data_IF_913938115181
#
_entry.id   IF_913938115181
#
_cell.length_a   1.000
_cell.length_b   1.000
_cell.length_c   1.000
_cell.angle_alpha   90.00
_cell.angle_beta   90.00
_cell.angle_gamma   90.00
#
_symmetry.space_group_name_H-M   'P 1'
#
loop_
_entity.id
_entity.type
_entity.pdbx_description
1 polymer ?
#
# COMPACT_ATOMS: atom_id res chain seq x y z
N UNK A 1 -20.01 -42.03 19.82
CA UNK A 1 -20.66 -40.58 19.98
C UNK A 1 -20.02 -39.95 18.70
N UNK A 2 -20.68 -39.78 17.24
CA UNK A 2 -20.43 -39.37 16.00
C UNK A 2 -19.84 -37.92 15.95
N UNK A 3 -18.41 -37.74 15.88
CA UNK A 3 -18.09 -36.39 15.56
C UNK A 3 -18.13 -36.07 13.94
N UNK A 4 -18.77 -35.35 13.18
CA UNK A 4 -19.03 -34.89 11.89
C UNK A 4 -17.91 -34.54 11.44
N UNK A 5 -17.55 -35.16 9.96
CA UNK A 5 -16.35 -34.24 9.32
C UNK A 5 -16.68 -32.80 8.82
N UNK A 6 -15.50 -32.05 8.64
CA UNK A 6 -15.38 -30.60 7.46
C UNK A 6 -16.12 -30.78 7.04
N UNK A 7 -16.86 -29.88 6.27
CA UNK A 7 -17.26 -29.80 4.52
C UNK A 7 -16.55 -29.86 3.39
N UNK A 8 -16.67 -30.78 2.21
CA UNK A 8 -15.97 -30.32 1.24
C UNK A 8 -16.63 -29.01 0.33
N UNK A 9 -15.84 -28.11 0.46
CA UNK A 9 -16.09 -26.91 -0.46
C UNK A 9 -16.34 -27.81 -2.14
N UNK A 10 -17.29 -26.95 -2.15
CA UNK A 10 -17.30 -28.01 -3.68
C UNK A 10 -16.40 -26.79 -4.79
N UNK A 11 -15.95 -27.51 -5.43
CA UNK A 11 -15.40 -26.56 -6.54
C UNK A 11 -16.17 -26.39 -7.37
N UNK A 12 -16.37 -24.67 -7.38
CA UNK A 12 -16.92 -24.18 -8.39
C UNK A 12 -16.69 -24.25 -10.17
N UNK A 13 -17.56 -24.87 -10.76
CA UNK A 13 -17.81 -24.86 -12.33
C UNK A 13 -17.13 -23.60 -13.00
N UNK A 14 -16.32 -23.46 -13.38
CA UNK A 14 -15.64 -22.88 -14.36
C UNK A 14 -16.89 -22.03 -15.19
N UNK A 15 -17.45 -20.98 -14.81
CA UNK A 15 -17.80 -20.60 -16.52
C UNK A 15 -17.17 -19.92 -16.83
N UNK A 16 -17.47 -19.92 -18.37
CA UNK A 16 -17.01 -19.67 -19.59
C UNK A 16 -17.12 -17.85 -19.01
N UNK A 17 -15.99 -17.36 -18.29
CA UNK A 17 -15.94 -15.77 -18.14
C UNK A 17 -16.13 -14.92 -18.99
N UNK A 18 -17.10 -14.37 -19.95
CA UNK A 18 -16.74 -13.56 -20.94
C UNK A 18 -15.97 -12.23 -20.07
N UNK A 19 -15.26 -11.98 -20.81
CA UNK A 19 -14.11 -10.49 -20.77
C UNK A 19 -15.03 -9.56 -19.89
N UNK A 20 -14.37 -9.14 -18.47
CA UNK A 20 -14.94 -8.07 -18.10
C UNK A 20 -14.58 -6.76 -18.99
N UNK A 21 -15.57 -5.78 -19.13
CA UNK A 21 -15.37 -4.75 -19.70
C UNK A 21 -16.60 -3.63 -19.78
N UNK A 22 -15.50 -2.27 -19.31
CA UNK A 22 -15.94 -1.30 -18.20
C UNK A 22 -15.95 -0.47 -19.18
N UNK A 23 -17.16 0.66 -19.60
CA UNK A 23 -16.99 1.98 -19.91
C UNK A 23 -17.55 2.79 -18.99
N UNK A 24 -16.82 3.76 -18.53
CA UNK A 24 -16.98 5.07 -17.98
C UNK A 24 -17.11 6.26 -18.78
N UNK A 25 -18.19 7.18 -19.32
CA UNK A 25 -18.70 7.88 -20.37
C UNK A 25 -18.66 9.22 -19.37
N UNK A 26 -18.25 10.13 -19.90
CA UNK A 26 -18.32 11.84 -18.89
C UNK A 26 -17.85 12.12 -17.99
N UNK A 27 -16.70 11.46 -17.75
CA UNK A 27 -16.06 11.76 -16.44
C UNK A 27 -14.89 12.65 -16.85
N UNK A 28 -14.57 13.47 -15.17
CA UNK A 28 -13.02 13.98 -15.47
C UNK A 28 -12.07 12.80 -15.67
N UNK A 29 -10.86 12.86 -16.18
CA UNK A 29 -10.17 11.63 -15.50
C UNK A 29 -8.25 12.50 -15.60
N UNK A 30 -8.03 11.89 -14.66
CA UNK A 30 -6.67 12.47 -14.17
C UNK A 30 -5.89 11.23 -14.97
N UNK A 31 -5.29 11.56 -16.06
CA UNK A 31 -4.44 10.37 -16.74
C UNK A 31 -2.84 11.03 -16.42
N UNK A 32 -2.00 9.98 -17.23
CA UNK A 32 -1.10 10.48 -16.95
C UNK A 32 0.23 10.81 -18.54
N UNK A 33 0.92 11.78 -18.93
CA UNK A 33 1.65 11.86 -20.16
C UNK A 33 3.37 11.54 -19.94
N UNK A 34 3.48 10.41 -20.54
CA UNK A 34 4.79 9.81 -20.48
C UNK A 34 5.69 10.90 -21.14
N UNK A 35 5.61 11.37 -21.83
CA UNK A 35 6.23 12.80 -22.61
C UNK A 35 6.73 13.51 -21.45
N UNK A 36 6.03 14.14 -20.96
CA UNK A 36 6.36 15.41 -19.88
C UNK A 36 6.65 14.56 -18.48
N UNK A 37 6.12 13.68 -18.53
CA UNK A 37 6.08 12.91 -17.14
C UNK A 37 5.55 13.98 -15.75
N UNK A 38 4.11 14.19 -16.43
CA UNK A 38 3.16 15.25 -15.47
C UNK A 38 2.03 14.49 -16.01
N UNK A 39 0.96 14.91 -14.52
CA UNK A 39 -0.49 15.05 -14.68
C UNK A 39 -1.21 15.52 -15.51
N UNK A 40 -2.12 14.73 -16.73
CA UNK A 40 -3.38 15.70 -17.88
C UNK A 40 -4.42 14.83 -16.99
N UNK A 41 -5.23 16.36 -16.97
CA UNK A 41 -6.68 16.07 -16.68
C UNK A 41 -7.49 16.50 -17.59
N UNK A 42 -8.31 15.21 -18.34
CA UNK A 42 -9.05 15.11 -19.51
C UNK A 42 -10.82 15.33 -18.79
N UNK A 43 -11.12 16.56 -19.12
CA UNK A 43 -12.54 17.11 -18.98
C UNK A 43 -13.25 16.05 -20.52
N UNK A 44 -15.03 15.87 -19.64
CA UNK A 44 -15.76 14.92 -20.74
C UNK A 44 -15.35 14.05 -21.76
N UNK A 45 -14.82 12.94 -20.85
CA UNK A 45 -13.63 12.04 -21.52
C UNK A 45 -14.43 10.63 -20.62
N UNK A 46 -14.10 9.48 -21.41
CA UNK A 46 -14.86 8.12 -21.49
C UNK A 46 -13.25 7.30 -20.93
N UNK A 47 -13.39 6.82 -20.65
CA UNK A 47 -12.40 5.29 -20.13
C UNK A 47 -12.96 3.60 -20.77
N UNK A 48 -12.47 2.99 -21.20
CA UNK A 48 -12.79 1.59 -21.32
C UNK A 48 -11.54 0.89 -20.90
N UNK A 49 -11.92 -0.06 -19.88
CA UNK A 49 -11.42 -0.91 -19.54
C UNK A 49 -11.58 -2.37 -20.36
N UNK A 50 -10.90 -3.19 -20.71
CA UNK A 50 -11.23 -4.22 -20.96
C UNK A 50 -9.65 -5.38 -20.66
N UNK A 51 -10.64 -6.68 -19.28
CA UNK A 51 -10.17 -7.54 -19.08
C UNK A 51 -9.15 -6.78 -17.52
N UNK A 52 -8.01 -6.63 -17.33
CA UNK A 52 -7.12 -6.27 -16.60
C UNK A 52 -6.77 -5.09 -16.79
N UNK A 53 -6.86 -4.68 -18.08
CA UNK A 53 -6.03 -3.40 -18.64
C UNK A 53 -7.12 -1.77 -18.92
N UNK A 54 -6.12 -0.84 -18.63
CA UNK A 54 -6.66 0.14 -19.72
C UNK A 54 -6.84 0.02 -21.22
N UNK A 55 -7.78 -0.21 -21.66
CA UNK A 55 -8.00 -0.27 -23.21
C UNK A 55 -7.43 1.31 -23.84
N UNK A 56 -8.66 1.89 -23.68
CA UNK A 56 -8.51 3.30 -24.25
C UNK A 56 -9.07 4.37 -23.46
N UNK A 57 -8.96 5.31 -24.03
CA UNK A 57 -9.17 7.24 -23.31
C UNK A 57 -9.84 7.82 -24.49
N UNK A 58 -11.07 7.87 -24.67
CA UNK A 58 -11.42 8.91 -25.54
C UNK A 58 -11.89 10.23 -25.37
N UNK A 59 -12.08 11.09 -26.02
CA UNK A 59 -12.06 12.78 -25.88
C UNK A 59 -14.18 12.36 -26.34
N UNK A 60 -14.59 13.02 -25.24
CA UNK A 60 -15.97 12.93 -25.65
C UNK A 60 -17.16 11.35 -24.83
N UNK A 61 -18.17 11.67 -25.10
CA UNK A 61 -19.16 10.62 -24.25
C UNK A 61 -19.19 8.95 -24.68
N UNK A 62 -18.60 8.84 -26.46
CA UNK A 62 -19.26 7.64 -26.49
C UNK A 62 -18.17 6.93 -27.66
N UNK A 63 -17.22 6.26 -27.37
CA UNK A 63 -16.49 5.42 -28.25
C UNK A 63 -17.56 4.84 -30.17
N UNK A 64 -17.25 5.14 -31.08
CA UNK A 64 -17.74 4.64 -32.25
C UNK A 64 -18.52 3.30 -31.86
N UNK A 65 -17.70 2.52 -31.21
CA UNK A 65 -18.32 1.17 -31.10
C UNK A 65 -17.45 0.15 -29.66
N UNK A 66 -17.89 -0.09 -28.71
CA UNK A 66 -17.27 -1.22 -28.12
C UNK A 66 -18.12 -2.54 -28.15
N UNK A 67 -17.77 -3.71 -27.28
CA UNK A 67 -18.38 -4.78 -27.09
C UNK A 67 -19.89 -4.90 -26.69
N UNK A 68 -20.95 -5.44 -27.03
CA UNK A 68 -22.26 -5.36 -26.71
C UNK A 68 -22.05 -5.62 -25.06
N UNK A 69 -21.08 -6.53 -24.77
CA UNK A 69 -21.35 -6.85 -23.37
C UNK A 69 -20.51 -6.31 -22.57
N UNK A 70 -20.14 -5.20 -22.88
CA UNK A 70 -19.76 -3.62 -22.09
C UNK A 70 -20.53 -2.81 -21.19
N UNK A 71 -20.25 -2.97 -20.24
CA UNK A 71 -21.01 -2.65 -18.90
C UNK A 71 -20.56 -1.03 -19.01
N UNK A 72 -21.64 -0.06 -19.02
CA UNK A 72 -21.28 1.10 -19.34
C UNK A 72 -22.09 2.20 -17.99
N UNK A 73 -21.12 2.87 -17.52
CA UNK A 73 -21.19 3.45 -16.42
C UNK A 73 -21.23 4.78 -17.06
N UNK A 74 -22.24 5.60 -16.48
CA UNK A 74 -22.29 7.37 -16.33
C UNK A 74 -21.41 7.61 -15.73
N UNK A 75 -20.36 8.50 -15.73
CA UNK A 75 -19.59 9.09 -14.69
C UNK A 75 -19.50 10.62 -14.94
N UNK A 76 -20.85 11.37 -15.27
CA UNK A 76 -20.95 12.81 -15.08
C UNK A 76 -20.59 13.33 -13.70
N UNK A 77 -20.29 14.27 -13.69
CA UNK A 77 -20.17 14.85 -12.21
C UNK A 77 -18.73 14.11 -11.57
N UNK A 78 -18.39 13.14 -12.03
CA UNK A 78 -17.15 12.10 -11.21
C UNK A 78 -15.97 12.61 -11.84
N UNK A 79 -14.69 12.07 -10.75
CA UNK A 79 -13.40 12.16 -10.73
C UNK A 79 -12.78 10.72 -10.61
N UNK A 80 -12.37 10.43 -12.17
CA UNK A 80 -11.46 9.17 -12.35
C UNK A 80 -9.93 9.19 -11.85
N UNK A 81 -9.34 8.59 -10.82
CA UNK A 81 -8.17 8.71 -10.43
C UNK A 81 -7.14 7.29 -10.82
N UNK A 82 -5.98 7.23 -10.79
CA UNK A 82 -5.24 6.25 -10.50
C UNK A 82 -5.63 5.73 -9.46
N UNK A 83 -5.27 3.91 -9.13
CA UNK A 83 -5.51 3.46 -7.74
C UNK A 83 -4.17 4.11 -6.60
N UNK A 84 -4.66 4.07 -5.41
CA UNK A 84 -3.72 4.56 -4.44
C UNK A 84 -2.39 3.85 -4.83
N UNK A 85 -1.17 3.81 -3.97
CA UNK A 85 -0.34 2.60 -3.77
C UNK A 85 -0.08 3.18 -2.32
N UNK A 86 -0.07 2.33 -1.42
CA UNK A 86 0.85 1.99 -0.51
C UNK A 86 1.80 1.07 -0.03
N UNK A 87 3.25 1.92 0.01
CA UNK A 87 4.45 0.92 0.13
C UNK A 87 4.59 0.76 1.29
N UNK A 88 3.93 0.78 2.20
CA UNK A 88 4.38 0.52 3.50
C UNK A 88 3.40 0.25 4.61
N UNK A 89 2.99 -1.08 5.06
CA UNK A 89 1.82 -1.30 6.05
C UNK A 89 2.01 -2.38 6.53
N UNK A 90 1.58 -2.36 8.15
CA UNK A 90 1.54 -3.68 8.77
C UNK A 90 0.01 -4.19 8.96
N UNK A 91 -0.55 -4.83 8.22
CA UNK A 91 -1.92 -5.09 7.88
C UNK A 91 -2.87 -6.09 9.03
N UNK A 92 -2.36 -7.07 9.58
CA UNK A 92 -2.90 -7.75 10.29
C UNK A 92 -2.87 -7.27 11.80
N UNK A 93 -2.55 -5.80 12.14
CA UNK A 93 -2.09 -5.21 13.53
C UNK A 93 -4.19 -4.27 13.66
N UNK A 94 -4.93 -4.74 12.49
CA UNK A 94 -6.66 -3.81 12.72
C UNK A 94 -6.62 -4.44 13.87
N UNK A 95 -6.65 -5.38 14.18
CA UNK A 95 -7.37 -5.71 15.76
C UNK A 95 -6.81 -4.94 17.10
N UNK A 96 -5.80 -4.28 17.01
CA UNK A 96 -5.54 -3.16 17.88
C UNK A 96 -5.55 -2.38 18.11
N UNK A 97 -6.90 -1.41 17.31
CA UNK A 97 -7.16 -0.56 16.39
C UNK A 97 -7.62 -0.02 18.16
N UNK A 98 -7.55 1.43 18.42
CA UNK A 98 -7.50 2.44 19.44
C UNK A 98 -7.10 2.14 20.95
N UNK A 99 -6.57 1.48 20.96
CA UNK A 99 -5.87 0.74 21.91
C UNK A 99 -4.21 1.61 21.99
N UNK A 100 -3.81 2.41 21.11
CA UNK A 100 -2.60 3.27 20.92
C UNK A 100 -2.77 4.56 20.77
N UNK A 101 -3.60 5.45 21.22
CA UNK A 101 -3.63 6.36 20.45
C UNK A 101 -3.08 7.58 20.66
N UNK A 102 -1.93 7.56 22.15
CA UNK A 102 -1.10 8.05 22.54
C UNK A 102 0.33 7.64 22.75
N UNK A 103 0.34 6.22 21.95
CA UNK A 103 1.80 5.77 22.22
C UNK A 103 3.20 5.93 21.52
N UNK A 104 4.16 6.15 22.24
CA UNK A 104 5.51 6.58 21.43
C UNK A 104 5.99 5.42 21.08
N UNK A 105 7.33 6.10 20.32
CA UNK A 105 7.23 4.28 19.34
C UNK A 105 7.78 4.02 20.04
N UNK A 106 9.19 3.98 21.58
CA UNK A 106 9.68 3.17 22.18
C UNK A 106 8.53 2.70 22.97
N UNK A 107 7.30 2.67 23.36
CA UNK A 107 6.17 2.36 23.98
C UNK A 107 5.35 1.23 22.73
N UNK A 108 5.32 1.72 21.30
CA UNK A 108 4.83 0.96 20.34
C UNK A 108 6.37 -0.58 20.44
N UNK A 109 7.44 -0.56 20.26
CA UNK A 109 8.15 -1.24 20.19
C UNK A 109 8.15 -2.43 21.53
N UNK A 110 7.65 -1.93 22.52
CA UNK A 110 7.77 -2.34 23.70
C UNK A 110 6.43 -3.47 24.23
N UNK A 111 5.52 -3.07 23.37
CA UNK A 111 3.67 -3.24 23.57
C UNK A 111 3.62 -4.02 22.47
N UNK A 112 3.52 -3.62 21.25
CA UNK A 112 2.13 -3.76 20.03
C UNK A 112 3.01 -4.04 18.96
N UNK A 113 4.74 -3.78 18.47
CA UNK A 113 5.43 -4.68 17.50
C UNK A 113 5.29 -6.42 17.78
N UNK A 114 6.11 -6.53 16.49
CA UNK A 114 6.46 -8.25 16.64
C UNK A 114 7.31 -8.62 17.86
N UNK A 115 7.96 -7.57 18.53
CA UNK A 115 8.78 -8.39 19.95
C UNK A 115 7.50 -8.39 21.15
N UNK A 116 6.63 -7.22 20.90
CA UNK A 116 5.57 -6.80 21.90
C UNK A 116 4.59 -8.04 22.42
N UNK A 117 4.47 -8.19 24.03
CA UNK A 117 3.53 -9.24 24.58
C UNK A 117 2.27 -9.15 23.74
N UNK A 118 1.91 -8.22 23.00
CA UNK A 118 0.75 -8.32 22.25
C UNK A 118 0.55 -9.53 21.59
N UNK A 119 1.42 -9.74 20.80
CA UNK A 119 1.62 -10.93 19.52
C UNK A 119 0.98 -12.21 20.24
N UNK A 120 1.13 -12.59 21.23
CA UNK A 120 1.07 -13.32 21.58
C UNK A 120 -0.78 -13.95 22.48
N UNK A 121 -1.40 -13.09 21.98
CA UNK A 121 -2.91 -12.59 22.38
C UNK A 121 -3.61 -13.09 20.83
N UNK A 122 -2.87 -13.01 19.66
CA UNK A 122 -3.36 -13.32 18.59
C UNK A 122 -3.39 -15.22 18.07
N UNK A 123 -4.53 -15.41 18.29
CA UNK A 123 -4.94 -16.94 16.98
C UNK A 123 -4.30 -16.48 15.38
N UNK A 124 -4.45 -17.76 14.92
CA UNK A 124 -4.17 -17.22 13.38
C UNK A 124 -5.33 -16.61 13.03
N UNK A 125 -6.68 -17.37 13.56
CA UNK A 125 -7.50 -16.87 13.29
C UNK A 125 -8.29 -15.44 13.31
N UNK A 126 -7.08 -14.71 14.23
CA UNK A 126 -7.06 -12.95 15.00
C UNK A 126 -6.63 -12.39 13.67
N UNK A 127 -5.18 -13.27 13.60
CA UNK A 127 -3.89 -12.68 12.46
C UNK A 127 -5.18 -13.18 10.63
N UNK A 128 -5.75 -13.66 10.62
CA UNK A 128 -7.03 -14.13 9.09
C UNK A 128 -7.85 -12.72 9.15
N UNK A 129 -8.49 -12.61 10.25
CA UNK A 129 -9.60 -11.10 10.28
C UNK A 129 -8.67 -10.00 10.32
N UNK A 130 -7.53 -10.02 11.45
CA UNK A 130 -6.83 -8.97 11.30
C UNK A 130 -6.23 -8.19 10.31
N UNK A 131 -5.79 -9.18 9.16
CA UNK A 131 -5.10 -8.77 7.93
C UNK A 131 -6.22 -8.38 6.93
N UNK A 132 -7.56 -9.37 6.59
CA UNK A 132 -8.47 -9.49 5.74
C UNK A 132 -9.50 -8.03 6.04
N UNK A 133 -9.35 -7.57 7.01
CA UNK A 133 -10.37 -6.53 7.46
C UNK A 133 -9.48 -5.01 7.53
N UNK A 134 -8.50 -5.08 7.02
CA UNK A 134 -7.17 -3.99 7.08
C UNK A 134 -7.34 -3.92 5.56
N UNK A 135 -7.05 -5.62 4.57
CA UNK A 135 -6.94 -4.92 3.43
C UNK A 135 -8.44 -4.48 3.01
N UNK A 136 -9.73 -4.51 3.51
CA UNK A 136 -10.91 -4.13 2.80
C UNK A 136 -11.13 -2.75 3.22
N UNK A 137 -10.54 -2.47 4.61
CA UNK A 137 -10.25 -0.97 4.58
C UNK A 137 -9.35 -0.09 3.70
N UNK A 138 -8.27 -0.56 3.26
CA UNK A 138 -7.87 0.06 2.47
C UNK A 138 -8.63 -0.02 1.21
N UNK A 139 -9.41 -1.05 0.72
CA UNK A 139 -10.40 -1.05 -0.70
C UNK A 139 -10.70 0.04 -0.31
N UNK A 140 -11.73 0.38 0.39
CA UNK A 140 -12.65 1.14 0.83
C UNK A 140 -11.89 2.85 0.69
N UNK A 141 -10.87 2.62 1.63
CA UNK A 141 -10.06 4.32 1.06
C UNK A 141 -9.58 4.39 -0.45
N UNK A 142 -9.83 3.63 -1.44
CA UNK A 142 -9.35 3.69 -2.50
C UNK A 142 -7.89 2.76 -2.84
N UNK A 143 -7.38 2.62 -2.12
CA UNK A 143 -5.75 1.75 -2.26
C UNK A 143 -6.51 0.84 -2.97
N UNK A 144 -5.51 0.50 -4.31
CA UNK A 144 -5.42 -0.98 -4.67
C UNK A 144 -4.20 -1.46 -4.70
N UNK A 145 -3.02 -0.72 -4.49
CA UNK A 145 -2.01 -1.76 -3.88
C UNK A 145 -1.22 -1.82 -3.21
N UNK A 146 -0.85 -2.42 -2.41
CA UNK A 146 -0.13 -2.31 -0.63
C UNK A 146 1.21 -2.99 -0.45
N UNK A 147 2.25 -2.67 -0.24
CA UNK A 147 3.67 -3.90 0.49
C UNK A 147 3.41 -3.69 1.77
N UNK A 148 2.80 -5.06 2.08
CA UNK A 148 3.02 -5.59 3.14
C UNK A 148 3.83 -5.99 3.78
N UNK A 149 4.25 -5.08 5.28
CA UNK A 149 5.52 -5.74 5.90
C UNK A 149 5.16 -6.58 6.98
N UNK A 150 4.74 -7.93 6.24
CA UNK A 150 3.96 -8.93 6.93
C UNK A 150 4.79 -9.66 8.35
N UNK A 151 5.17 -8.98 9.54
CA UNK A 151 5.87 -9.22 10.32
C UNK A 151 5.09 -10.25 11.61
N UNK A 152 3.35 -10.15 11.18
CA UNK A 152 2.99 -10.78 11.81
C UNK A 152 3.06 -12.23 12.47
N UNK A 153 4.16 -13.05 11.73
CA UNK A 153 3.91 -14.28 11.95
C UNK A 153 4.88 -14.68 13.15
N UNK A 154 4.18 -15.95 13.67
CA UNK A 154 5.24 -16.50 14.74
C UNK A 154 4.93 -18.27 14.82
N UNK A 155 4.22 -18.30 13.59
CA UNK A 155 4.45 -20.27 13.29
C UNK A 155 3.70 -20.23 11.84
N UNK A 156 3.99 -21.36 11.19
CA UNK A 156 3.54 -21.51 10.06
C UNK A 156 2.14 -21.66 10.30
N UNK A 157 1.12 -21.70 10.70
CA UNK A 157 -0.09 -21.72 11.35
C UNK A 157 -0.92 -20.11 10.97
N UNK A 158 0.16 -19.04 11.52
CA UNK A 158 -0.23 -17.79 11.84
C UNK A 158 -0.40 -16.82 10.11
N UNK A 159 0.98 -17.69 9.54
CA UNK A 159 1.53 -17.41 8.02
C UNK A 159 0.33 -17.51 7.22
N UNK A 160 0.31 -18.53 7.11
CA UNK A 160 -0.62 -19.82 6.64
C UNK A 160 -2.17 -18.48 6.64
N UNK A 161 -2.78 -18.24 7.99
CA UNK A 161 -3.83 -17.43 7.87
C UNK A 161 -3.59 -15.85 7.73
N UNK A 162 -2.68 -15.54 8.01
CA UNK A 162 -2.22 -14.08 7.19
C UNK A 162 -2.24 -14.05 5.89
N UNK A 163 -1.76 -15.24 5.16
CA UNK A 163 -1.93 -15.19 3.21
C UNK A 163 -2.64 -15.71 2.87
N UNK A 164 -4.11 -16.66 3.44
CA UNK A 164 -5.06 -16.92 3.28
C UNK A 164 -5.94 -15.08 3.01
N UNK A 165 -6.06 -14.89 4.06
CA UNK A 165 -6.73 -13.72 4.50
C UNK A 165 -5.86 -12.60 3.19
N UNK A 166 -4.90 -12.24 3.02
CA UNK A 166 -4.24 -11.61 1.85
C UNK A 166 -5.07 -12.01 0.09
N UNK A 167 -4.61 -13.21 -0.14
CA UNK A 167 -5.44 -13.99 -1.24
C UNK A 167 -6.85 -13.66 -1.50
N UNK A 168 -7.81 -13.74 -0.09
CA UNK A 168 -9.01 -13.88 -0.41
C UNK A 168 -9.23 -12.09 -0.51
N UNK A 169 -8.52 -11.06 -0.14
CA UNK A 169 -8.80 -10.01 -0.30
C UNK A 169 -9.21 -8.88 -1.02
N UNK A 170 -8.94 -9.73 -2.32
CA UNK A 170 -8.87 -8.94 -3.63
C UNK A 170 -8.03 -7.57 -3.88
N UNK A 171 -7.39 -7.32 -2.79
CA UNK A 171 -6.43 -6.28 -2.98
C UNK A 171 -5.25 -6.29 -3.56
N UNK A 172 -4.31 -5.72 -4.72
CA UNK A 172 -3.34 -5.78 -5.52
C UNK A 172 -2.31 -5.48 -4.05
N UNK A 173 -1.70 -6.96 -3.92
CA UNK A 173 -0.79 -7.36 -2.37
C UNK A 173 0.37 -7.71 -2.93
N UNK A 174 1.76 -6.91 -2.10
CA UNK A 174 3.19 -7.13 -2.53
C UNK A 174 3.16 -8.00 -0.96
N UNK A 175 3.22 -9.37 -0.46
CA UNK A 175 3.42 -9.83 1.07
C UNK A 175 4.62 -10.23 1.27
N UNK A 176 5.38 -9.09 2.06
CA UNK A 176 6.66 -9.18 2.37
C UNK A 176 6.74 -9.76 3.72
N UNK A 177 7.02 -11.48 3.45
CA UNK A 177 6.74 -11.89 4.64
C UNK A 177 7.98 -11.78 5.83
N UNK A 178 7.97 -11.43 6.70
CA UNK A 178 8.86 -11.34 8.08
C UNK A 178 10.09 -12.78 7.82
N UNK A 179 11.36 -11.84 8.07
CA UNK A 179 11.85 -13.44 8.38
C UNK A 179 13.25 -12.46 9.79
N UNK A 180 12.60 -13.25 10.87
CA UNK A 180 13.57 -12.67 12.09
C UNK A 180 13.38 -13.09 13.20
N UNK A 181 14.49 -13.40 14.27
CA UNK A 181 14.46 -14.20 15.37
C UNK A 181 13.48 -13.55 16.34
N UNK A 182 12.48 -14.80 16.40
CA UNK A 182 11.40 -14.76 17.26
C UNK A 182 11.94 -15.50 18.70
N UNK A 183 11.23 -15.14 19.98
CA UNK A 183 11.38 -15.94 21.37
C UNK A 183 10.72 -17.06 21.50
N UNK A 184 10.57 -18.25 20.55
CA UNK A 184 9.62 -18.97 19.95
C UNK A 184 10.33 -20.15 19.86
N UNK A 185 10.47 -21.57 19.00
CA UNK A 185 10.59 -22.52 18.38
C UNK A 185 10.47 -22.44 16.96
N UNK A 186 9.74 -21.24 16.29
CA UNK A 186 9.77 -20.84 14.93
C UNK A 186 11.21 -20.46 14.20
N UNK A 187 12.13 -21.10 14.18
CA UNK A 187 13.76 -20.52 13.55
C UNK A 187 13.50 -20.42 12.04
N UNK A 188 14.62 -19.58 11.68
CA UNK A 188 14.82 -18.52 10.77
C UNK A 188 14.88 -19.87 9.79
N UNK A 189 15.60 -20.86 9.89
CA UNK A 189 15.37 -22.05 8.86
C UNK A 189 13.74 -22.22 8.51
N UNK A 190 12.82 -22.46 9.59
CA UNK A 190 11.29 -22.72 9.35
C UNK A 190 11.26 -21.47 8.50
N UNK A 191 11.07 -20.46 9.11
CA UNK A 191 10.36 -19.04 8.69
C UNK A 191 11.00 -18.73 6.49
N UNK A 192 12.39 -18.97 6.46
CA UNK A 192 13.19 -19.49 5.08
C UNK A 192 12.20 -20.48 4.39
N UNK A 193 12.08 -21.69 4.56
CA UNK A 193 11.57 -22.87 4.25
C UNK A 193 9.47 -21.85 4.20
N UNK A 194 9.05 -21.85 5.09
CA UNK A 194 7.74 -20.69 4.83
C UNK A 194 7.63 -20.22 3.80
N UNK A 195 8.85 -19.02 3.39
CA UNK A 195 8.56 -18.32 2.54
C UNK A 195 8.55 -18.96 1.27
N UNK A 196 9.71 -19.56 0.86
CA UNK A 196 9.48 -20.29 -0.58
C UNK A 196 8.43 -21.60 -0.80
N UNK A 197 7.61 -21.68 0.42
CA UNK A 197 6.25 -22.55 0.22
C UNK A 197 4.98 -21.56 -0.50
N UNK A 198 5.39 -20.29 0.38
CA UNK A 198 4.19 -19.13 0.39
C UNK A 198 4.45 -18.70 -1.40
N UNK A 199 5.64 -18.54 -1.54
CA UNK A 199 6.05 -17.89 -3.14
C UNK A 199 5.79 -19.34 -3.88
N UNK A 200 5.56 -20.21 -4.16
CA UNK A 200 5.40 -21.41 -4.85
C UNK A 200 3.69 -22.08 -4.16
N UNK A 201 2.90 -20.90 -4.09
CA UNK A 201 1.63 -21.89 -3.43
C UNK A 201 1.10 -21.61 -4.68
N UNK A 202 0.41 -23.15 -5.27
CA UNK A 202 -0.39 -23.19 -6.68
C UNK A 202 -1.76 -22.58 -6.03
N UNK A 203 -2.09 -21.60 -5.47
CA UNK A 203 -3.28 -20.38 -5.80
C UNK A 203 -2.57 -18.86 -6.22
N UNK A 204 -0.91 -19.02 -6.51
CA UNK A 204 -0.83 -17.92 -7.32
C UNK A 204 -0.41 -18.10 -8.55
N UNK A 205 -1.01 -17.66 -9.88
CA UNK A 205 -0.80 -17.64 -10.97
C UNK A 205 -0.03 -16.42 -12.09
N UNK A 206 0.23 -16.22 -12.68
CA UNK A 206 0.91 -15.14 -13.57
C UNK A 206 0.19 -14.01 -13.53
N UNK A 207 -1.06 -13.72 -13.05
CA UNK A 207 -2.38 -12.58 -13.28
C UNK A 207 -2.78 -12.57 -11.82
N UNK A 208 -2.30 -12.70 -10.81
CA UNK A 208 -2.16 -12.96 -9.02
C UNK A 208 -2.24 -11.47 -8.84
N UNK A 209 -3.48 -10.78 -8.39
CA UNK A 209 -3.29 -10.02 -7.39
C UNK A 209 -1.82 -9.47 -6.48
N UNK A 210 -1.97 -10.79 -5.89
CA UNK A 210 -0.60 -11.47 -4.89
C UNK A 210 0.59 -11.69 -5.48
N UNK A 211 1.54 -11.02 -5.16
CA UNK A 211 2.85 -11.34 -5.20
C UNK A 211 3.47 -11.25 -3.97
N UNK A 212 4.93 -12.48 -3.48
CA UNK A 212 5.75 -12.55 -2.70
C UNK A 212 6.73 -12.20 -2.36
N UNK A 213 7.46 -11.19 -1.79
CA UNK A 213 8.09 -10.62 -1.32
C UNK A 213 9.20 -11.05 0.20
N UNK A 214 10.11 -10.18 0.29
CA UNK A 214 11.06 -10.42 1.82
C UNK A 214 10.56 -9.48 2.31
N UNK A 215 10.46 -9.08 3.69
CA UNK A 215 10.95 -8.30 4.93
C UNK A 215 11.72 -8.82 5.71
N UNK A 216 12.89 -8.18 5.80
CA UNK A 216 13.71 -8.44 6.96
C UNK A 216 14.66 -7.08 7.58
N UNK A 217 14.32 -6.63 8.36
CA UNK A 217 14.96 -5.58 9.64
C UNK A 217 16.63 -5.73 10.57
N UNK A 218 17.42 -7.29 10.17
CA UNK A 218 17.84 -7.74 10.53
C UNK A 218 19.45 -7.43 10.12
N UNK A 219 19.81 -6.60 9.27
CA UNK A 219 20.93 -6.59 8.11
C UNK A 219 22.13 -6.06 8.95
N UNK A 220 21.95 -5.41 9.78
CA UNK A 220 23.55 -5.21 11.04
C UNK A 220 23.75 -6.04 11.60
N UNK A 221 22.82 -7.16 12.11
CA UNK A 221 23.26 -7.91 13.50
C UNK A 221 22.79 -9.38 13.00
N UNK A 222 22.82 -9.67 12.05
CA UNK A 222 22.78 -11.17 11.38
C UNK A 222 24.45 -11.35 10.63
N UNK A 223 24.49 -12.92 10.90
CA UNK A 223 25.94 -13.12 10.67
C UNK A 223 25.53 -12.98 8.76
N UNK A 224 27.10 -13.26 8.04
CA UNK A 224 26.76 -12.73 6.44
C UNK A 224 26.41 -13.79 5.66
N UNK A 225 26.69 -15.12 6.71
CA UNK A 225 26.59 -16.44 6.00
C UNK A 225 24.83 -15.88 6.01
N UNK A 226 24.16 -16.01 6.77
CA UNK A 226 22.66 -15.74 6.68
C UNK A 226 21.93 -15.28 5.77
N UNK A 227 22.68 -13.22 5.89
CA UNK A 227 22.29 -12.73 4.65
C UNK A 227 22.48 -13.57 3.11
N UNK A 228 23.64 -13.77 2.95
CA UNK A 228 23.79 -14.35 1.99
C UNK A 228 22.87 -15.72 1.55
N UNK A 229 22.32 -16.33 2.57
CA UNK A 229 21.64 -17.23 1.91
C UNK A 229 20.11 -16.89 1.89
N UNK A 230 19.41 -15.57 2.50
CA UNK A 230 18.24 -15.02 2.30
C UNK A 230 18.44 -14.47 0.58
N UNK A 231 19.57 -13.63 0.30
CA UNK A 231 19.63 -13.02 -0.95
C UNK A 231 19.45 -14.18 -2.04
N UNK A 232 19.71 -15.17 -1.96
CA UNK A 232 19.80 -16.63 -2.29
C UNK A 232 18.28 -16.63 -2.89
N UNK A 233 17.74 -16.75 -2.07
CA UNK A 233 16.37 -17.06 -1.66
C UNK A 233 15.60 -16.14 -2.92
N UNK A 234 16.03 -14.72 -2.52
CA UNK A 234 15.10 -13.27 -3.40
C UNK A 234 15.47 -13.73 -4.83
N UNK A 235 17.01 -14.29 -5.47
CA UNK A 235 17.36 -14.33 -6.48
C UNK A 235 16.94 -15.52 -7.14
N UNK A 236 17.19 -16.51 -6.34
CA UNK A 236 16.40 -17.99 -6.99
C UNK A 236 14.88 -18.07 -7.03
N UNK A 237 14.31 -17.69 -6.02
CA UNK A 237 12.85 -17.62 -6.06
C UNK A 237 12.29 -16.36 -7.07
N UNK A 238 12.95 -15.35 -7.46
CA UNK A 238 12.38 -14.29 -7.98
C UNK A 238 11.54 -13.42 -7.40
N UNK A 239 11.79 -12.96 -6.17
CA UNK A 239 10.83 -12.86 -4.98
C UNK A 239 10.79 -11.02 -5.73
N UNK A 240 9.36 -10.91 -5.45
CA UNK A 240 8.52 -9.75 -5.99
C UNK A 240 9.89 -8.32 -5.37
N UNK A 241 9.80 -8.42 -4.41
CA UNK A 241 10.46 -7.13 -3.59
C UNK A 241 11.19 -7.45 -2.22
N UNK A 242 12.19 -6.55 -1.58
CA UNK A 242 12.69 -6.88 -0.33
C UNK A 242 11.72 -4.83 0.18
N UNK A 243 11.61 -5.52 2.02
CA UNK A 243 11.17 -4.33 2.81
C UNK A 243 12.17 -4.63 4.32
N UNK A 244 12.49 -3.23 4.14
CA UNK A 244 13.43 -2.72 5.76
C UNK A 244 13.00 -1.65 6.55
N UNK A 245 12.93 -1.67 7.71
CA UNK A 245 12.67 -0.34 8.42
C UNK A 245 14.23 0.03 8.80
N UNK A 246 14.34 1.73 8.58
CA UNK A 246 15.46 1.90 8.72
C UNK A 246 15.55 3.48 9.40
N UNK A 247 15.94 3.93 10.70
CA UNK A 247 15.85 5.19 11.14
C UNK A 247 17.02 5.56 11.64
N UNK A 248 17.66 6.86 11.60
CA UNK A 248 18.61 7.22 11.70
C UNK A 248 18.63 8.63 12.99
N UNK A 249 19.68 8.95 13.00
CA UNK A 249 19.73 10.23 14.09
C UNK A 249 19.50 9.57 15.44
N UNK A 250 18.51 9.91 16.71
CA UNK A 250 18.82 9.52 18.07
C UNK A 250 17.90 8.38 17.84
N UNK A 251 17.42 7.38 16.80
CA UNK A 251 16.69 6.10 16.52
C UNK A 251 17.45 4.61 16.28
N UNK A 252 18.72 5.23 15.90
CA UNK A 252 19.63 4.59 15.24
C UNK A 252 19.16 2.44 14.79
N UNK A 253 18.00 2.86 14.16
CA UNK A 253 17.73 1.59 13.83
C UNK A 253 18.67 1.56 12.12
N UNK A 254 18.97 0.05 12.13
CA UNK A 254 19.96 0.12 11.11
C UNK A 254 19.51 -0.15 9.83
N UNK A 255 20.22 -1.62 9.05
CA UNK A 255 19.42 -1.22 7.70
C UNK A 255 19.64 -0.51 6.62
N UNK A 256 20.54 0.57 7.12
CA UNK A 256 20.44 1.63 5.86
C UNK A 256 20.80 1.54 5.00
N UNK A 257 20.43 2.13 3.84
CA UNK A 257 20.87 2.02 2.25
C UNK A 257 22.05 2.06 2.27
N UNK A 258 22.94 2.94 2.62
CA UNK A 258 24.48 2.65 2.48
C UNK A 258 25.26 1.27 3.17
N UNK A 259 24.62 0.70 3.95
CA UNK A 259 24.72 -0.54 4.12
C UNK A 259 24.49 -1.82 3.38
N UNK A 260 23.09 -1.35 3.06
CA UNK A 260 22.77 -2.53 2.17
C UNK A 260 23.52 -2.57 0.87
N UNK A 261 23.74 -1.54 0.14
CA UNK A 261 25.23 -1.25 -0.66
C UNK A 261 26.52 -1.48 -0.75
N UNK A 262 26.81 -1.67 0.77
CA UNK A 262 27.94 -2.31 0.89
C UNK A 262 27.92 -3.60 0.74
N UNK A 263 27.05 -4.65 1.29
CA UNK A 263 26.68 -5.83 1.21
C UNK A 263 26.36 -6.30 -0.34
N UNK A 264 26.30 -5.33 -1.36
CA UNK A 264 25.90 -5.42 -3.00
C UNK A 264 24.41 -6.04 -3.20
N UNK A 265 23.51 -5.63 -1.87
CA UNK A 265 22.07 -5.76 -2.35
C UNK A 265 21.41 -4.79 -2.95
N UNK A 266 21.65 -3.30 -3.44
CA UNK A 266 21.29 -2.83 -3.99
C UNK A 266 21.22 -2.11 -5.86
N UNK A 267 22.06 -2.71 -6.09
CA UNK A 267 22.54 -2.77 -7.34
C UNK A 267 21.83 -4.30 -8.05
N UNK A 268 20.64 -4.27 -8.08
CA UNK A 268 19.56 -5.06 -8.53
C UNK A 268 18.72 -4.83 -9.36
N UNK A 269 17.45 -5.92 -9.47
CA UNK A 269 16.60 -5.95 -10.35
C UNK A 269 15.88 -6.12 -9.61
N UNK A 270 15.10 -6.15 -8.61
CA UNK A 270 14.36 -6.84 -7.19
C UNK A 270 14.30 -5.06 -6.67
N UNK A 271 12.81 -4.37 -6.23
CA UNK A 271 12.99 -3.25 -5.86
C UNK A 271 13.25 -3.43 -4.13
N UNK A 272 13.93 -2.60 -3.51
CA UNK A 272 14.15 -2.22 -2.04
C UNK A 272 13.20 -1.20 -1.41
N UNK A 273 12.42 -1.57 -0.43
CA UNK A 273 11.59 -0.16 -0.31
C UNK A 273 12.49 0.07 1.73
N UNK A 274 13.11 1.10 1.59
CA UNK A 274 13.84 1.53 3.03
C UNK A 274 12.21 2.11 3.89
N UNK A 275 11.32 1.19 4.75
CA UNK A 275 10.29 1.62 5.92
C UNK A 275 11.07 2.99 6.43
N UNK A 276 10.18 4.65 6.54
CA UNK A 276 10.56 5.60 7.01
C UNK A 276 11.84 6.24 6.33
N UNK A 277 13.01 6.00 6.70
CA UNK A 277 14.28 6.25 6.49
C UNK A 277 14.25 7.52 6.96
N UNK A 278 13.95 8.00 8.65
CA UNK A 278 13.67 8.60 9.37
C UNK A 278 15.52 9.40 9.69
N UNK A 279 15.69 10.94 8.96
CA UNK A 279 17.21 11.14 9.11
C UNK A 279 18.16 10.66 8.48
N UNK A 280 17.33 10.08 7.22
CA UNK A 280 18.23 9.60 6.12
C UNK A 280 19.81 10.87 5.72
N UNK A 281 21.16 10.08 5.91
CA UNK A 281 22.56 10.55 5.73
C UNK A 281 22.64 10.59 4.24
N UNK A 282 23.57 11.75 3.67
CA UNK A 282 24.00 12.16 2.20
C UNK A 282 24.25 10.72 1.25
N UNK A 283 25.25 9.80 2.34
CA UNK A 283 25.79 8.59 1.95
C UNK A 283 24.14 7.75 1.65
N UNK A 284 23.54 7.26 2.15
CA UNK A 284 22.09 6.98 2.03
C UNK A 284 21.52 7.41 0.46
N UNK A 285 21.50 8.56 1.14
CA UNK A 285 21.18 9.35 -0.49
C UNK A 285 21.45 8.78 -2.00
N UNK A 286 22.59 9.47 -2.05
CA UNK A 286 23.46 8.46 -2.62
C UNK A 286 23.35 7.20 -3.56
N UNK A 287 23.68 6.31 -2.34
CA UNK A 287 23.07 4.72 -2.48
C UNK A 287 21.77 4.61 -3.45
N UNK A 288 20.90 4.94 -2.72
CA UNK A 288 19.75 5.08 -2.97
C UNK A 288 19.25 5.44 -4.62
N UNK A 289 19.91 6.89 -4.88
CA UNK A 289 19.71 7.64 -6.00
C UNK A 289 20.95 6.98 -7.36
N UNK A 290 21.14 6.42 -6.50
CA UNK A 290 22.94 5.43 -7.62
C UNK A 290 22.65 4.12 -7.93
N UNK A 291 21.20 3.40 -7.61
CA UNK A 291 20.97 1.70 -7.95
C UNK A 291 19.62 1.94 -8.00
N UNK A 292 18.86 3.47 -8.06
CA UNK A 292 17.28 3.63 -8.35
C UNK A 292 16.60 2.80 -7.47
N UNK A 293 16.48 2.92 -5.68
CA UNK A 293 16.18 2.17 -4.72
C UNK A 293 15.32 3.69 -3.85
N UNK A 294 14.07 2.85 -3.18
CA UNK A 294 13.10 3.94 -2.90
C UNK A 294 13.00 4.06 -1.26
N UNK A 295 12.48 4.89 -0.94
CA UNK A 295 12.00 5.02 0.69
C UNK A 295 10.43 5.39 0.35
N UNK A 296 9.93 4.49 1.67
CA UNK A 296 8.06 4.98 2.05
C UNK A 296 8.48 5.55 3.26
N UNK A 297 8.05 6.65 3.05
CA UNK A 297 8.15 7.53 4.04
C UNK A 297 6.07 7.66 4.84
N UNK A 298 5.81 7.59 6.21
CA UNK A 298 4.53 7.61 6.30
C UNK A 298 4.47 8.32 7.37
N UNK A 299 3.69 9.73 7.05
CA UNK A 299 3.94 11.19 7.35
C UNK A 299 3.13 11.07 8.89
N UNK A 300 1.70 10.63 9.26
CA UNK A 300 0.96 10.57 10.21
C UNK A 300 1.67 10.05 11.02
N UNK A 301 2.47 8.76 10.82
CA UNK A 301 2.68 7.58 11.54
C UNK A 301 4.03 8.42 11.87
N UNK A 302 5.33 8.85 11.08
CA UNK A 302 6.32 9.74 11.99
C UNK A 302 5.85 10.79 12.75
N UNK A 303 4.98 11.53 12.58
CA UNK A 303 4.77 12.90 12.90
C UNK A 303 4.06 12.28 14.77
N UNK A 304 3.49 10.99 14.35
CA UNK A 304 2.81 10.85 15.62
C UNK A 304 3.88 10.26 16.81
N UNK A 305 4.37 9.20 16.20
CA UNK A 305 6.01 9.04 16.84
C UNK A 305 6.74 9.49 17.10
N UNK A 306 7.43 10.79 16.57
CA UNK A 306 8.48 11.57 16.61
C UNK A 306 9.65 11.11 16.31
N UNK A 307 9.52 10.45 15.26
CA UNK A 307 10.98 10.10 14.25
C UNK A 307 11.10 10.86 13.42
N UNK A 308 10.51 11.54 12.70
CA UNK A 308 10.31 13.04 11.77
C UNK A 308 10.55 12.48 10.56
N UNK A 309 11.11 13.37 9.71
CA UNK A 309 11.53 12.98 8.08
C UNK A 309 12.46 14.36 7.90
N UNK A 310 13.40 15.03 8.69
CA UNK A 310 13.70 16.63 8.40
C UNK A 310 14.34 16.63 6.82
N UNK A 311 14.57 16.13 5.86
CA UNK A 311 15.11 16.21 4.79
C UNK A 311 14.27 15.73 3.64
N UNK A 312 13.12 15.23 3.92
CA UNK A 312 11.97 15.24 3.10
C UNK A 312 11.59 15.63 1.86
N UNK A 313 12.05 16.89 2.13
CA UNK A 313 12.19 17.70 0.52
C UNK A 313 13.47 17.69 -0.29
N UNK A 314 14.40 16.86 0.15
CA UNK A 314 15.34 16.48 -0.42
C UNK A 314 15.59 15.17 -1.13
N UNK A 315 14.50 14.80 -1.03
CA UNK A 315 14.84 13.15 -2.05
C UNK A 315 13.26 12.61 -2.26
N UNK A 316 12.58 13.76 -2.58
CA UNK A 316 11.30 13.50 -3.78
C UNK A 316 11.24 12.34 -4.51
N UNK A 317 12.21 12.70 -5.33
CA UNK A 317 12.86 11.71 -6.35
C UNK A 317 12.89 9.89 -6.01
N UNK A 318 13.09 9.88 -4.74
CA UNK A 318 13.38 8.33 -4.60
C UNK A 318 12.17 8.04 -3.35
N UNK A 319 11.47 8.74 -2.79
CA UNK A 319 10.05 8.67 -2.00
C UNK A 319 8.54 8.33 -2.82
N UNK A 320 8.29 7.28 -1.89
CA UNK A 320 6.81 6.95 -1.89
C UNK A 320 6.15 7.05 -0.74
N UNK A 321 4.62 7.29 -0.46
CA UNK A 321 4.26 7.00 0.99
C UNK A 321 3.18 5.66 1.42
N UNK A 322 3.52 5.59 2.88
CA UNK A 322 3.00 4.76 3.11
C UNK A 322 1.92 5.62 4.23
N UNK A 323 0.93 4.38 4.65
CA UNK A 323 0.63 4.34 6.02
C UNK A 323 1.16 3.68 7.74
N UNK A 324 1.91 3.10 7.23
CA UNK A 324 2.44 2.27 8.19
C UNK A 324 1.24 1.44 9.30
N UNK A 325 1.00 1.85 10.42
CA UNK A 325 0.42 1.34 11.86
C UNK A 325 -1.07 1.98 11.43
N UNK A 326 -1.85 1.21 10.67
CA UNK A 326 -3.37 1.19 10.62
C UNK A 326 -4.57 1.50 11.73
N UNK A 327 -3.67 0.68 12.82
CA UNK A 327 -4.26 0.23 13.89
C UNK A 327 -4.54 1.52 14.56
N UNK A 328 -3.54 2.68 14.79
CA UNK A 328 -3.25 4.02 14.64
C UNK A 328 -4.20 4.86 14.43
N UNK A 329 -4.16 4.83 12.84
CA UNK A 329 -4.08 5.67 12.01
C UNK A 329 -5.29 5.40 11.15
N UNK A 330 -5.80 5.99 10.51
CA UNK A 330 -6.60 5.92 8.83
C UNK A 330 -6.07 5.07 7.50
N UNK A 331 -7.15 4.36 7.18
CA UNK A 331 -5.93 3.91 5.97
C UNK A 331 -6.17 4.94 4.69
N UNK A 332 -6.28 6.14 4.69
CA UNK A 332 -6.34 6.98 3.99
C UNK A 332 -5.10 7.46 3.04
N UNK A 333 -4.82 7.64 1.91
CA UNK A 333 -3.21 7.66 1.21
C UNK A 333 -3.58 8.90 0.84
N UNK A 334 -4.93 9.60 0.71
CA UNK A 334 -5.04 11.06 0.74
C UNK A 334 -4.75 11.90 1.75
N UNK A 335 -5.36 11.59 2.68
CA UNK A 335 -4.73 12.03 4.29
C UNK A 335 -3.36 11.76 4.35
N UNK A 336 -2.46 10.60 4.15
CA UNK A 336 -0.41 10.48 4.00
C UNK A 336 -0.46 11.69 2.82
N UNK A 337 -1.01 11.85 1.88
CA UNK A 337 -0.26 13.04 0.87
C UNK A 337 -0.49 14.85 2.01
N UNK A 338 -2.30 14.49 2.04
CA UNK A 338 -2.29 16.06 2.33
C UNK A 338 -1.09 16.44 3.67
N UNK A 339 -1.01 15.12 5.09
CA UNK A 339 -0.37 15.74 6.06
C UNK A 339 1.37 15.81 5.35
N UNK A 340 2.08 14.81 4.33
CA UNK A 340 2.72 15.55 4.04
C UNK A 340 3.20 16.62 3.19
N UNK A 341 2.22 17.00 2.63
CA UNK A 341 2.02 18.50 2.20
C UNK A 341 1.91 19.76 2.90
N UNK A 342 1.42 19.59 3.84
CA UNK A 342 1.10 20.55 4.89
C UNK A 342 2.20 20.41 5.68
N UNK A 343 2.88 19.84 6.39
CA UNK A 343 3.99 19.85 6.83
C UNK A 343 5.33 20.08 6.09
N UNK A 344 5.28 19.64 4.91
CA UNK A 344 6.80 20.25 4.24
C UNK A 344 6.43 21.72 3.85
N UNK A 345 5.13 22.35 3.71
CA UNK A 345 5.01 23.76 3.53
C UNK A 345 5.13 24.81 4.49
N UNK A 346 5.02 23.88 5.39
CA UNK A 346 4.73 24.87 6.93
C UNK A 346 6.74 24.55 7.24
N UNK A 347 7.10 23.82 7.00
CA UNK A 347 8.52 23.53 7.21
C UNK A 347 9.75 24.41 6.44
N UNK A 348 9.15 24.58 5.35
CA UNK A 348 10.01 25.81 4.30
C UNK A 348 9.20 26.96 4.32
N UNK A 349 8.22 27.09 4.80
CA UNK A 349 7.74 28.86 5.53
C UNK A 349 7.88 29.28 6.74
N UNK A 350 8.24 28.17 7.44
CA UNK A 350 9.38 28.80 9.29
C UNK A 350 10.00 29.30 8.94
N UNK A 351 11.00 28.83 7.66
CA UNK A 351 12.56 30.06 8.16
C UNK A 351 12.21 31.41 7.52
N UNK A 352 11.22 31.42 6.60
CA UNK A 352 10.72 33.02 5.94
C UNK A 352 10.10 34.07 7.02
N UNK A 353 9.26 32.94 7.68
CA UNK A 353 8.08 34.00 8.32
C UNK A 353 8.91 34.11 9.96
N UNK A 354 9.16 33.71 10.41
CA UNK A 354 10.36 33.56 11.61
C UNK A 354 11.60 33.88 11.82
N UNK A 355 12.49 33.15 10.87
CA UNK A 355 13.25 33.36 10.72
C UNK A 355 14.09 34.77 10.22
N UNK A 356 13.32 34.96 8.88
CA UNK A 356 13.84 36.51 7.86
C UNK A 356 12.42 37.48 7.94
N UNK A 357 11.12 37.18 9.18
CA UNK A 357 10.36 38.11 9.07
C UNK A 357 9.96 38.49 7.68
N UNK A 358 10.11 37.84 6.73
CA UNK A 358 9.05 38.19 5.77
C UNK A 358 7.56 37.46 5.12
N UNK A 359 6.98 38.19 4.10
CA UNK A 359 6.13 36.54 3.89
C UNK A 359 6.26 36.00 2.18
N UNK A 360 6.35 34.86 2.68
CA UNK A 360 6.58 34.06 1.17
C UNK A 360 5.56 34.68 -0.04
N UNK A 361 6.58 34.32 -0.72
CA UNK A 361 5.45 34.67 -2.37
C UNK A 361 5.25 33.91 -2.90
N UNK A 362 5.94 32.27 -2.79
CA UNK A 362 5.41 31.35 -3.41
C UNK A 362 5.26 29.96 -2.68
N UNK A 363 4.33 29.29 -3.00
CA UNK A 363 4.07 27.65 -2.26
C UNK A 363 5.10 26.43 -2.30
N UNK A 364 6.05 26.09 -1.66
CA UNK A 364 7.23 25.31 -1.26
C UNK A 364 7.08 23.80 -2.68
N UNK A 365 5.60 23.47 -2.11
CA UNK A 365 5.47 22.34 -2.83
C UNK A 365 4.21 22.31 -3.16
N UNK A 366 3.63 21.75 -4.47
CA UNK A 366 2.73 21.25 -5.63
C UNK A 366 1.20 20.42 -4.75
N UNK A 367 0.39 20.23 -5.21
CA UNK A 367 -0.80 18.97 -5.01
C UNK A 367 -0.15 18.04 -5.88
N UNK A 368 0.07 18.06 -6.99
CA UNK A 368 -0.01 17.48 -8.28
C UNK A 368 1.60 16.62 -7.39
N UNK A 369 2.51 17.07 -6.76
CA UNK A 369 3.57 16.57 -6.48
C UNK A 369 3.34 15.11 -5.05
N UNK A 370 1.83 15.51 -4.24
CA UNK A 370 1.60 15.14 -2.87
C UNK A 370 0.73 13.68 -3.55
N UNK A 371 0.02 14.22 -5.04
CA UNK A 371 -0.49 12.91 -5.46
C UNK A 371 0.51 12.28 -6.59
N UNK A 372 1.14 12.37 -6.76
CA UNK A 372 2.22 11.68 -7.78
C UNK A 372 3.07 10.56 -6.20
N UNK A 373 3.44 10.50 -5.37
CA UNK A 373 3.71 10.14 -3.91
C UNK A 373 2.99 8.86 -3.19
N UNK A 374 1.62 9.33 -3.93
CA UNK A 374 0.57 7.83 -3.70
C UNK A 374 -0.33 7.26 -4.77
N UNK A 375 0.82 7.32 -6.10
CA UNK A 375 0.53 6.97 -7.54
C UNK A 375 1.40 6.61 -8.04
N UNK A 376 2.21 7.53 -8.72
CA UNK A 376 3.56 6.84 -9.49
C UNK A 376 4.42 6.82 -8.88
N UNK A 377 5.09 7.77 -7.91
CA UNK A 377 5.86 7.36 -7.20
C UNK A 377 5.95 5.93 -6.23
N UNK A 378 4.98 5.36 -5.99
CA UNK A 378 4.50 4.43 -5.51
C UNK A 378 4.62 3.24 -6.89
N UNK A 379 4.48 2.95 -7.44
CA UNK A 379 4.69 2.10 -8.71
C UNK A 379 6.24 2.34 -9.08
N UNK A 380 6.74 3.21 -9.24
CA UNK A 380 8.34 3.32 -9.62
C UNK A 380 8.76 2.72 -8.34
N UNK A 381 8.68 3.11 -7.22
CA UNK A 381 9.14 1.87 -5.97
C UNK A 381 9.20 0.93 -5.79
N UNK A 382 7.74 0.36 -6.32
CA UNK A 382 7.94 -1.40 -6.66
C UNK A 382 8.37 -1.73 -8.11
N UNK A 383 8.65 -1.11 -8.52
CA UNK A 383 9.01 -1.22 -10.27
C UNK A 383 7.80 -1.92 -11.33
N UNK A 384 6.47 -0.94 -10.84
CA UNK A 384 5.52 -1.20 -11.34
C UNK A 384 5.05 -0.32 -12.10
N UNK A 385 5.68 0.29 -13.43
CA UNK A 385 5.11 1.27 -14.44
C UNK A 385 4.04 1.04 -14.51
N UNK A 386 3.38 0.01 -14.96
CA UNK A 386 2.01 -0.44 -15.09
C UNK A 386 1.04 -0.19 -13.97
N UNK A 387 1.12 0.61 -12.84
CA UNK A 387 0.49 1.04 -12.18
C UNK A 387 0.70 2.03 -11.78
N UNK A 388 -0.62 3.28 -11.08
CA UNK A 388 -0.48 4.12 -10.56
C UNK A 388 -0.85 5.27 -11.20
N UNK A 389 -1.21 4.93 -12.56
CA UNK A 389 -1.18 6.13 -13.41
C UNK A 389 -2.49 5.46 -14.51
N UNK A 390 -3.09 5.82 -15.07
CA UNK A 390 -4.05 6.16 -16.10
C UNK A 390 -3.67 6.20 -17.40
N UNK A 391 -3.31 5.51 -18.33
CA UNK A 391 -2.60 5.21 -19.53
C UNK A 391 -3.33 4.08 -20.34
N UNK A 392 -2.96 3.74 -21.76
CA UNK A 392 -3.34 2.90 -22.88
C UNK A 392 -2.77 1.66 -22.16
N UNK A 393 -2.83 0.39 -21.92
CA UNK A 393 -2.22 -0.74 -21.55
C UNK A 393 -1.91 -0.84 -20.11
N UNK A 394 -1.85 0.40 -19.48
CA UNK A 394 -1.40 0.31 -17.77
C UNK A 394 -2.48 -0.46 -17.12
N UNK A 395 -2.24 -1.16 -16.01
CA UNK A 395 -3.24 -2.19 -15.16
C UNK A 395 -4.71 -1.46 -14.83
N UNK A 396 -5.66 -2.10 -14.94
CA UNK A 396 -7.00 -1.48 -14.43
C UNK A 396 -7.36 -1.21 -12.82
N UNK A 397 -6.19 -0.76 -12.24
CA UNK A 397 -6.18 -0.25 -10.83
C UNK A 397 -6.93 1.76 -10.71
N UNK A 398 -8.54 1.53 -10.49
CA UNK A 398 -8.90 2.42 -10.72
C UNK A 398 -10.30 3.36 -9.77
N UNK A 399 -9.91 4.10 -9.24
CA UNK A 399 -10.20 4.83 -8.45
C UNK A 399 -11.49 5.62 -8.86
N UNK A 400 -13.04 6.03 -8.83
CA UNK A 400 -13.86 6.61 -8.81
C UNK A 400 -14.28 8.07 -7.59
N UNK A 401 -14.59 9.00 -7.84
CA UNK A 401 -14.40 9.71 -6.72
C UNK A 401 -16.03 10.59 -7.53
N UNK A 402 -17.01 11.01 -6.13
CA UNK A 402 -18.13 11.18 -6.22
C UNK A 402 -17.70 13.47 -6.28
N UNK A 403 -17.64 13.34 -7.27
CA UNK A 403 -17.16 14.88 -7.41
C UNK A 403 -18.48 16.29 -7.03
N UNK A 404 -19.39 15.66 -6.56
CA UNK A 404 -20.38 16.44 -6.48
C UNK A 404 -20.98 16.15 -5.04
N UNK A 405 -20.57 15.77 -4.29
CA UNK A 405 -20.29 15.44 -2.87
C UNK A 405 -20.26 17.32 -2.66
N UNK A 406 -21.20 17.57 -0.74
CA UNK A 406 -20.94 18.79 -0.44
C UNK A 406 -19.63 19.45 -0.08
N UNK A 407 -18.36 18.22 0.25
CA UNK A 407 -17.02 19.30 0.14
C UNK A 407 -16.44 18.92 -1.21
N UNK A 408 -16.70 18.45 -2.47
CA UNK A 408 -15.87 18.25 -3.95
C UNK A 408 -16.78 19.71 -4.18
N UNK A 409 -18.20 19.46 -3.81
CA UNK A 409 -18.57 20.86 -5.25
C UNK A 409 -17.46 22.33 -4.94
N UNK A 410 -17.69 23.10 -6.44
CA UNK A 410 -17.08 23.91 -7.05
C UNK A 410 -15.52 23.92 -7.22
N UNK A 411 -14.97 22.51 -7.53
CA UNK A 411 -13.59 21.76 -8.00
C UNK A 411 -13.24 22.93 -9.19
N UNK A 412 -12.32 23.40 -9.80
CA UNK A 412 -11.82 23.21 -11.18
C UNK A 412 -10.51 22.60 -11.31
N UNK A 413 -10.07 22.02 -10.03
CA UNK A 413 -8.51 21.13 -10.30
C UNK A 413 -8.97 19.95 -10.11
N UNK A 414 -8.88 18.72 -10.69
CA UNK A 414 -9.25 17.56 -9.84
C UNK A 414 -8.64 17.19 -9.10
N UNK A 415 -6.79 17.09 -9.17
CA UNK A 415 -6.47 17.11 -8.40
C UNK A 415 -6.21 17.70 -6.97
N UNK A 416 -6.20 19.03 -7.44
CA UNK A 416 -6.33 19.54 -5.73
C UNK A 416 -7.46 19.10 -5.24
N UNK A 417 -8.65 18.80 -5.90
CA UNK A 417 -10.08 18.31 -5.45
C UNK A 417 -9.84 17.26 -4.62
N UNK A 418 -9.41 16.25 -5.15
CA UNK A 418 -8.85 14.70 -4.09
C UNK A 418 -7.51 15.33 -2.86
N UNK A 419 -6.72 15.63 -3.65
CA UNK A 419 -5.41 15.76 -2.46
C UNK A 419 -6.14 17.00 -1.48
N UNK A 420 -6.66 18.09 -1.22
CA UNK A 420 -7.10 18.79 -0.41
C UNK A 420 -8.60 18.97 0.18
N UNK A 421 -9.56 18.25 -0.49
CA UNK A 421 -11.11 18.37 -0.31
C UNK A 421 -11.66 16.97 -0.16
N UNK A 422 -11.29 15.81 -0.85
CA UNK A 422 -11.79 14.28 -0.91
C UNK A 422 -11.70 13.93 0.99
N UNK A 423 -12.46 13.05 1.42
CA UNK A 423 -12.33 12.22 2.11
C UNK A 423 -12.66 10.85 1.90
N UNK A 424 -12.64 9.60 2.70
CA UNK A 424 -13.00 8.46 2.32
C UNK A 424 -14.21 7.56 1.81
N UNK A 425 -15.55 8.72 2.07
CA UNK A 425 -16.84 9.01 1.94
C UNK A 425 -17.01 9.29 0.49
N UNK A 426 -16.29 10.22 -0.10
CA UNK A 426 -16.21 10.23 -1.55
C UNK A 426 -15.85 9.46 -1.89
N UNK A 427 -14.86 8.40 -2.37
CA UNK A 427 -14.52 6.97 -3.04
C UNK A 427 -15.96 6.28 -3.30
N UNK A 428 -16.43 6.15 -4.02
CA UNK A 428 -17.87 5.62 -4.60
C UNK A 428 -17.10 4.58 -5.32
N UNK A 429 -16.41 4.17 -6.40
CA UNK A 429 -16.08 2.86 -7.08
C UNK A 429 -14.76 2.77 -7.30
N UNK A 430 -14.35 1.15 -6.70
CA UNK A 430 -12.95 1.02 -7.00
C UNK A 430 -12.90 -0.11 -7.99
N UNK A 431 -12.11 -0.31 -8.81
CA UNK A 431 -11.67 -1.58 -9.67
C UNK A 431 -9.95 -1.85 -9.40
N UNK A 432 -10.42 -3.38 -9.09
CA UNK A 432 -8.71 -3.51 -9.12
C UNK A 432 -8.31 -4.49 -10.35
N UNK A 433 -7.35 -4.63 -11.07
CA UNK A 433 -7.10 -6.05 -12.07
C UNK A 433 -8.31 -5.92 -12.98
N UNK A 434 -8.95 -4.80 -12.87
CA UNK A 434 -10.54 -4.86 -14.31
C UNK A 434 -11.76 -5.28 -13.13
N UNK A 435 -11.68 -5.72 -11.97
CA UNK A 435 -12.80 -6.24 -11.27
C UNK A 435 -13.40 -5.64 -10.38
N UNK A 436 -14.48 -5.25 -10.19
CA UNK A 436 -15.23 -4.23 -8.97
C UNK A 436 -14.99 -5.00 -7.83
N UNK A 437 -14.30 -3.97 -7.44
CA UNK A 437 -14.33 -4.32 -5.61
C UNK A 437 -14.91 -3.37 -4.86
N UNK A 438 -15.29 -2.32 -5.00
CA UNK A 438 -16.53 -1.46 -4.32
C UNK A 438 -17.03 -0.46 -5.55
N UNK A 439 -18.63 -0.69 -5.27
CA UNK A 439 -19.56 0.18 -6.19
C UNK A 439 -20.54 0.96 -5.70
N UNK A 440 -21.07 1.78 -5.63
CA UNK A 440 -21.77 2.89 -5.25
C UNK A 440 -21.44 2.93 -3.52
N UNK A 441 -20.14 3.16 -3.35
CA UNK A 441 -20.00 3.49 -2.01
C UNK A 441 -19.96 2.52 -1.01
N UNK A 442 -20.03 0.79 -1.97
CA UNK A 442 -20.16 -0.05 -1.25
C UNK A 442 -19.24 -1.45 -1.68
N UNK A 443 -18.44 -2.09 -0.34
CA UNK A 443 -17.73 -3.17 -0.77
C UNK A 443 -18.27 -4.16 -1.31
N UNK A 444 -17.40 -5.20 -2.25
CA UNK A 444 -18.28 -6.02 -3.13
C UNK A 444 -18.01 -7.28 -2.47
N UNK A 445 -17.26 -7.24 -1.18
CA UNK A 445 -16.69 -8.46 -0.80
C UNK A 445 -17.74 -9.48 0.07
N UNK A 446 -17.71 -10.77 -0.84
CA UNK A 446 -18.44 -11.85 -0.04
C UNK A 446 -18.21 -12.14 0.99
N UNK A 447 -19.66 -12.27 2.19
CA UNK A 447 -19.41 -13.27 2.93
C UNK A 447 -18.90 -11.52 4.28
N UNK A 448 -18.95 -10.52 4.13
CA UNK A 448 -18.28 -9.40 4.97
C UNK A 448 -19.02 -9.26 5.90
N UNK A 449 -20.64 -9.68 6.52
CA UNK A 449 -21.14 -9.34 7.35
C UNK A 449 -20.50 -10.84 8.97
N UNK A 450 -20.20 -11.50 7.77
CA UNK A 450 -19.99 -12.76 9.06
C UNK A 450 -18.71 -12.34 9.51
N UNK A 451 -17.44 -11.64 8.53
CA UNK A 451 -16.21 -11.55 8.42
C UNK A 451 -16.45 -10.40 9.96
N UNK A 452 -17.01 -8.86 9.45
CA UNK A 452 -17.00 -8.28 10.57
C UNK A 452 -17.53 -8.60 11.93
N UNK A 453 -18.36 -9.97 11.77
CA UNK A 453 -18.91 -10.25 13.16
C UNK A 453 -17.95 -10.98 14.10
N UNK A 454 -17.22 -12.05 13.30
CA UNK A 454 -15.79 -12.34 13.89
C UNK A 454 -14.66 -10.85 14.14
N UNK A 455 -14.45 -10.64 13.46
CA UNK A 455 -13.33 -9.25 14.03
C UNK A 455 -13.33 -8.24 15.09
N UNK A 456 -15.16 -8.03 15.03
CA UNK A 456 -15.19 -7.41 16.38
C UNK A 456 -15.42 -8.69 17.61
N UNK A 457 -15.61 -9.65 17.66
CA UNK A 457 -15.01 -10.73 18.89
C UNK A 457 -13.62 -10.70 18.90
N UNK A 458 -13.09 -10.78 18.10
CA UNK A 458 -11.74 -11.52 17.52
C UNK A 458 -10.90 -10.02 18.82
N UNK A 459 -11.28 -8.33 17.89
CA UNK A 459 -10.47 -7.17 18.40
C UNK A 459 -11.27 -6.76 19.76
N UNK A 460 -12.05 -7.17 20.26
CA UNK A 460 -13.28 -7.10 21.84
C UNK A 460 -11.57 -8.00 22.63
N UNK A 461 -11.63 -9.07 22.07
CA UNK A 461 -10.63 -9.90 23.18
C UNK A 461 -9.54 -9.75 22.99
N UNK A 462 -8.85 -9.01 22.05
CA UNK A 462 -7.23 -8.73 21.73
C UNK A 462 -7.07 -7.52 22.84
N UNK A 463 -8.21 -6.49 22.62
CA UNK A 463 -7.92 -5.07 23.58
C UNK A 463 -8.40 -4.99 24.63
N UNK A 464 -8.55 -6.24 25.38
CA UNK A 464 -8.47 -6.36 26.85
C UNK A 464 -7.81 -6.26 27.36
N UNK A 465 -6.23 -6.80 27.17
CA UNK A 465 -4.75 -7.05 27.77
C UNK A 465 -3.97 -5.54 27.91
#
# INVERSE_FOLDING_TARGET
>A
MRFSSPATLALGLASLSNASSILFTDATIITFNNDTLRTEVLYNSSLLIENDKIKAIYNGTNPDSVSSATETIDATGKIISPGFIDTHHHLWQTALKTIASNTTLAEYFQRYGEFGPTIQNFSPEDKYLGQLTGSLELINAGTTTVLDHAHGDSSDETADAIFDATLASQLRTIHAFAIHQLPNNYTLDDQMSKLVALKNDPRLSNNSLVTVGLAFDAFDNTPNSTISQLWDIVQTQNLSTVTTHTLGGPWVVGNTPSLLHSLGWLNTTTPIIFSHASFISPPDLTALRSTNQYISTTPESELHYGHLHPVANLIQDQTALGVDTHFTFSTDMVGQARIWLQKLRAERFEPVLIGEKKIPLNNPMSVEQAFHLITRAGALALRRPDLGIISRGAKADVVVFDGESPNMLGWGDAVAAIVLHSNVGDVEHVVIGGEWVKRDGKLLFGGYRDVKRRFLESARRIQRV
#
